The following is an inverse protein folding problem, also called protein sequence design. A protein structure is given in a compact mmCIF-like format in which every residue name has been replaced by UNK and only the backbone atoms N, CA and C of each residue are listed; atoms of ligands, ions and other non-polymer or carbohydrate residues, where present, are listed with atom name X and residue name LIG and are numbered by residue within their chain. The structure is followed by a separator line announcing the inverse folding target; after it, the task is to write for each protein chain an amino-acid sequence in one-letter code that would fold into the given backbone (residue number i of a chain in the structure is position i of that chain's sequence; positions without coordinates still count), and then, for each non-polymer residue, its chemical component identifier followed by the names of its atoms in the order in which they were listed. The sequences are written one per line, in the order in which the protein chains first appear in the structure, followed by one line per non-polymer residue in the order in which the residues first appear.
data_IF_922151530391
#
_entry.id   IF_922151530391
#
_cell.length_a   1.000
_cell.length_b   1.000
_cell.length_c   1.000
_cell.angle_alpha   90.00
_cell.angle_beta   90.00
_cell.angle_gamma   90.00
#
_symmetry.space_group_name_H-M   'P 1'
#
loop_
_entity.id
_entity.type
_entity.pdbx_description
1 polymer ?
#
# COMPACT_ATOMS: atom_id res chain seq x y z
N UNK A 1 -7.10 2.40 0.54
CA UNK A 1 -7.18 3.32 1.88
C UNK A 1 -6.86 2.95 3.46
N UNK A 2 -7.56 1.78 4.05
CA UNK A 2 -6.45 1.48 5.41
C UNK A 2 -5.64 1.47 5.23
N UNK A 3 -4.53 1.04 4.13
CA UNK A 3 -2.97 1.19 4.46
C UNK A 3 -2.63 2.67 4.62
N UNK A 4 -3.40 3.50 3.50
CA UNK A 4 -2.75 5.11 3.61
C UNK A 4 -3.24 5.45 4.80
N UNK A 5 -4.32 5.22 5.13
CA UNK A 5 -4.53 5.93 7.07
C UNK A 5 -3.54 5.58 7.69
N UNK A 6 -3.25 3.82 7.93
CA UNK A 6 -2.13 3.10 8.89
C UNK A 6 -0.73 4.06 8.59
N UNK A 7 -0.47 4.47 7.38
CA UNK A 7 0.64 5.40 6.89
C UNK A 7 1.03 6.73 7.46
N UNK A 8 -0.60 7.25 7.40
CA UNK A 8 -0.60 8.65 7.79
C UNK A 8 -0.34 8.76 9.58
N UNK A 9 -1.13 8.43 10.23
CA UNK A 9 -1.90 8.12 11.26
C UNK A 9 -0.86 6.65 12.42
N UNK A 10 -0.58 5.72 11.78
CA UNK A 10 -0.16 4.89 12.85
C UNK A 10 1.48 5.31 13.62
N UNK A 11 1.74 4.31 14.51
CA UNK A 11 3.21 4.57 15.23
C UNK A 11 4.25 4.13 14.41
N UNK A 12 5.32 4.53 14.65
CA UNK A 12 6.47 4.98 13.46
C UNK A 12 7.25 3.61 13.33
N UNK A 13 6.62 2.56 14.37
CA UNK A 13 7.38 0.88 13.74
C UNK A 13 6.47 0.86 12.07
N UNK A 14 4.92 0.68 12.44
CA UNK A 14 4.21 0.76 11.51
C UNK A 14 4.48 1.42 10.17
N UNK A 15 4.64 2.67 10.13
CA UNK A 15 4.83 3.36 9.06
C UNK A 15 6.25 3.09 8.10
N UNK A 16 7.14 2.09 9.25
CA UNK A 16 8.77 1.70 8.63
C UNK A 16 8.15 0.44 8.05
N UNK A 17 7.12 -0.50 8.47
CA UNK A 17 7.33 -1.70 7.62
C UNK A 17 5.91 -1.13 6.44
N UNK A 18 5.44 -0.24 6.76
CA UNK A 18 4.39 -0.11 5.44
C UNK A 18 4.98 0.38 4.12
N UNK A 19 6.29 1.43 4.61
CA UNK A 19 7.06 1.76 4.00
C UNK A 19 8.24 0.53 3.38
N UNK A 20 8.72 -0.36 3.73
CA UNK A 20 9.29 -0.94 3.39
C UNK A 20 8.23 -1.67 2.23
N UNK A 21 7.36 -2.20 2.50
CA UNK A 21 6.12 -2.77 1.69
C UNK A 21 6.34 -1.85 0.33
N UNK A 22 6.02 -0.83 0.44
CA UNK A 22 5.47 0.22 -1.08
C UNK A 22 7.02 0.49 -1.31
N UNK A 23 8.02 0.51 -0.94
CA UNK A 23 9.25 0.18 -1.73
C UNK A 23 9.37 -0.50 -2.47
N UNK A 24 9.01 -2.10 -2.04
CA UNK A 24 9.66 -3.07 -2.67
C UNK A 24 8.96 -3.24 -3.95
N UNK A 25 7.18 -3.36 -3.21
CA UNK A 25 6.30 -3.08 -4.39
C UNK A 25 6.03 -1.97 -5.60
N UNK A 26 6.78 -1.38 -5.33
CA UNK A 26 6.61 -0.01 -6.45
C UNK A 26 8.35 -0.24 -6.81
N UNK A 27 9.19 -0.17 -6.64
CA UNK A 27 10.31 -0.31 -6.87
C UNK A 27 10.47 -1.96 -7.87
N UNK A 28 10.00 -2.45 -7.62
CA UNK A 28 10.02 -3.87 -8.53
C UNK A 28 8.90 -4.13 -9.78
N UNK A 29 9.30 -4.58 -11.00
CA UNK A 29 8.81 -5.15 -12.11
C UNK A 29 7.48 -5.49 -11.84
N UNK A 30 6.19 -5.09 -12.00
CA UNK A 30 5.04 -5.91 -11.67
C UNK A 30 5.22 -7.76 -12.24
N UNK A 31 5.63 -7.93 -13.79
CA UNK A 31 6.49 -9.19 -14.54
C UNK A 31 7.18 -9.60 -13.32
N UNK A 32 8.12 -9.36 -12.51
CA UNK A 32 8.67 -10.10 -11.20
C UNK A 32 7.70 -10.70 -10.38
N UNK A 33 7.16 -9.96 -9.79
CA UNK A 33 5.74 -9.89 -9.15
C UNK A 33 4.90 -11.06 -9.73
N UNK A 34 4.76 -11.23 -10.61
CA UNK A 34 3.59 -12.47 -10.79
C UNK A 34 4.41 -13.52 -11.59
N UNK A 35 5.67 -13.64 -11.64
CA UNK A 35 6.70 -14.25 -11.99
C UNK A 35 7.10 -15.31 -10.34
N UNK A 36 6.99 -14.65 -9.46
CA UNK A 36 7.55 -15.04 -8.02
C UNK A 36 6.04 -15.38 -7.54
N UNK A 37 5.00 -14.69 -7.37
CA UNK A 37 3.63 -15.23 -7.12
C UNK A 37 3.38 -17.07 -7.87
N UNK A 38 3.45 -16.99 -9.21
CA UNK A 38 3.35 -18.29 -10.08
C UNK A 38 4.43 -19.47 -9.88
N UNK A 39 5.22 -19.03 -10.04
CA UNK A 39 6.64 -20.01 -9.78
C UNK A 39 7.53 -20.19 -8.48
N UNK A 40 7.31 -19.15 -7.80
CA UNK A 40 7.86 -19.34 -6.65
C UNK A 40 6.47 -19.47 -5.34
N UNK A 41 6.25 -19.27 -5.45
CA UNK A 41 4.88 -20.02 -4.06
C UNK A 41 4.58 -21.40 -4.44
N UNK A 42 5.00 -22.11 -5.20
CA UNK A 42 5.24 -23.83 -5.62
C UNK A 42 6.36 -24.46 -4.62
N UNK A 43 7.05 -23.86 -4.53
CA UNK A 43 8.46 -24.40 -3.69
C UNK A 43 8.22 -24.08 -2.42
N UNK A 44 7.19 -23.40 -1.61
CA UNK A 44 6.34 -23.52 -0.70
C UNK A 44 5.28 -24.43 -0.32
N UNK A 45 5.19 -25.26 -1.57
CA UNK A 45 3.86 -25.97 -1.38
C UNK A 45 2.59 -25.60 -1.80
N UNK A 46 2.20 -24.54 -1.96
CA UNK A 46 1.12 -23.37 -2.56
C UNK A 46 1.56 -23.58 -3.66
N UNK A 47 -0.01 -23.99 -4.60
CA UNK A 47 -0.08 -24.22 -6.06
C UNK A 47 -1.04 -23.69 -5.97
N UNK A 48 -1.21 -22.38 -7.04
CA UNK A 48 -2.47 -21.33 -7.56
C UNK A 48 -2.65 -21.21 -8.68
N UNK A 49 -4.03 -21.50 -9.12
CA UNK A 49 -4.14 -21.64 -10.62
C UNK A 49 -3.48 -20.41 -11.18
N UNK A 50 -3.58 -20.07 -12.28
CA UNK A 50 -2.68 -18.59 -13.06
C UNK A 50 -3.47 -17.42 -13.09
N UNK A 51 -5.36 -17.52 -12.71
CA UNK A 51 -5.64 -16.26 -12.67
C UNK A 51 -5.87 -15.82 -11.00
N UNK A 52 -5.32 -16.55 -10.02
CA UNK A 52 -5.64 -16.54 -8.80
C UNK A 52 -4.19 -15.85 -8.29
N UNK A 53 -3.08 -16.61 -8.76
CA UNK A 53 -1.52 -15.72 -9.43
C UNK A 53 -1.54 -14.67 -9.43
N UNK A 54 -2.08 -14.39 -10.27
CA UNK A 54 -1.95 -13.34 -10.82
C UNK A 54 -3.19 -12.33 -10.04
N UNK A 55 -4.33 -12.42 -9.60
CA UNK A 55 -4.74 -11.59 -9.04
C UNK A 55 -4.23 -11.27 -7.79
N UNK A 56 -3.48 -12.19 -7.05
CA UNK A 56 -2.69 -11.74 -5.91
C UNK A 56 -1.62 -11.05 -6.04
N UNK A 57 -0.91 -11.18 -7.31
CA UNK A 57 0.07 -10.54 -7.74
C UNK A 57 0.00 -8.98 -8.12
N UNK A 58 -1.09 -8.96 -8.84
CA UNK A 58 -1.94 -7.66 -9.17
C UNK A 58 -2.49 -6.77 -7.76
N UNK A 59 -3.20 -7.11 -7.17
CA UNK A 59 -3.66 -6.96 -5.64
C UNK A 59 -2.62 -5.82 -4.80
N UNK A 60 -1.31 -6.87 -4.28
CA UNK A 60 -0.58 -6.29 -4.06
C UNK A 60 0.36 -5.63 -4.37
N UNK A 61 0.38 -5.34 -5.88
CA UNK A 61 1.01 -4.54 -6.27
C UNK A 61 0.21 -3.23 -5.97
N UNK A 62 -0.77 -2.84 -6.31
CA UNK A 62 -1.96 -1.68 -6.84
C UNK A 62 -2.24 -1.12 -5.60
N UNK A 63 -2.45 -2.26 -4.22
CA UNK A 63 -2.61 -1.64 -2.97
C UNK A 63 -1.48 -0.25 -2.29
N UNK A 64 0.24 -0.76 -2.71
CA UNK A 64 0.93 -0.38 -2.81
C UNK A 64 1.02 1.02 -3.10
N UNK A 65 0.52 1.50 -4.70
CA UNK A 65 0.45 2.47 -5.03
C UNK A 65 -0.47 3.44 -4.86
N UNK A 66 -1.60 2.59 -4.80
CA UNK A 66 -3.25 3.42 -3.66
C UNK A 66 -2.59 3.68 -2.87
N UNK A 67 -1.98 3.19 -1.85
CA UNK A 67 -1.60 3.67 -0.64
C UNK A 67 -0.69 5.27 -0.44
N UNK A 68 0.14 5.55 -1.38
CA UNK A 68 1.18 6.33 -2.05
C UNK A 68 0.10 7.33 -2.76
N UNK A 69 -0.87 7.37 -3.53
CA UNK A 69 -1.78 8.01 -4.00
C UNK A 69 -2.64 9.01 -3.18
N UNK A 70 -3.04 7.58 -2.02
CA UNK A 70 -3.52 8.47 -0.94
C UNK A 70 -3.03 9.08 -0.03
N UNK A 71 -1.81 8.60 0.49
CA UNK A 71 -0.84 9.48 1.05
C UNK A 71 -0.74 10.68 0.92
N UNK A 72 -0.13 10.86 -0.81
CA UNK A 72 0.05 12.20 -1.36
C UNK A 72 -1.38 13.44 -1.59
N UNK A 73 -2.76 12.47 -1.77
CA UNK A 73 -3.82 13.27 -1.82
C UNK A 73 -3.74 13.70 -0.38
N UNK A 74 -3.67 13.00 0.83
CA UNK A 74 -3.84 13.43 2.46
C UNK A 74 -2.93 14.89 2.73
N UNK A 75 -1.73 14.21 2.32
CA UNK A 75 -0.84 15.24 2.79
C UNK A 75 -0.87 16.82 2.14
N UNK A 76 -1.46 16.60 0.68
CA UNK A 76 -1.98 17.90 -0.70
C UNK A 76 -2.55 18.83 0.63
N UNK A 77 -3.40 18.36 1.12
CA UNK A 77 -4.40 19.36 1.71
C UNK A 77 -3.29 20.49 2.98
N UNK A 78 -4.05 21.68 2.75
CA UNK A 78 -3.43 22.72 3.36
C UNK A 78 -3.65 22.87 4.61
N UNK A 79 -2.67 23.01 5.41
CA UNK A 79 -2.55 22.96 7.14
C UNK A 79 -3.66 23.89 7.47
N UNK A 80 -3.97 25.13 6.86
CA UNK A 80 -5.54 26.24 7.04
C UNK A 80 -6.53 25.50 7.07
N UNK A 81 -6.82 24.31 6.55
CA UNK A 81 -7.74 23.60 6.68
C UNK A 81 -8.19 22.95 7.65
N UNK A 82 -6.78 22.38 8.15
CA UNK A 82 -6.96 21.15 9.54
C UNK A 82 -7.64 22.27 11.09
N UNK A 83 -6.65 23.32 10.73
CA UNK A 83 -6.59 24.40 11.68
C UNK A 83 -8.29 25.35 11.89
N UNK A 84 -8.52 25.62 10.44
CA UNK A 84 -10.57 25.81 10.57
C UNK A 84 -11.07 24.94 11.45
N UNK A 85 -11.00 23.64 10.27
CA UNK A 85 -11.72 22.92 11.50
C UNK A 85 -11.96 22.91 12.82
N UNK A 86 -10.33 22.42 13.21
CA UNK A 86 -10.54 22.42 14.59
C UNK A 86 -11.00 24.00 15.54
N UNK A 87 -11.00 25.03 15.08
CA UNK A 87 -11.93 26.43 15.07
C UNK A 87 -13.08 26.27 15.69
N UNK A 88 -13.96 25.86 14.30
CA UNK A 88 -15.32 25.02 13.99
C UNK A 88 -16.16 24.21 15.18
N UNK A 89 -14.44 23.61 15.88
CA UNK A 89 -15.29 22.70 16.81
C UNK A 89 -15.40 21.00 16.22
N UNK A 90 -15.02 21.27 14.80
CA UNK A 90 -15.91 20.28 14.27
C UNK A 90 -13.73 18.78 14.61
N UNK A 91 -14.29 18.07 15.60
CA UNK A 91 -12.91 17.48 15.79
C UNK A 91 -13.00 16.69 17.04
#
# INVERSE_FOLDING_TARGET
FLIAIMRVFSPKLIQWLIEGYVFIMRGSPLMLQLMMVFFGLPYLGINLDRFTAALIAFVINYAAYFAEIFRGGITSVPQGQYESIKVLGIG
#
